data_IF_933239502530
#
_entry.id   IF_933239502530
#
_cell.length_a   1.000
_cell.length_b   1.000
_cell.length_c   1.000
_cell.angle_alpha   90.00
_cell.angle_beta   90.00
_cell.angle_gamma   90.00
#
_symmetry.space_group_name_H-M   'P 1'
#
loop_
_entity.id
_entity.type
_entity.pdbx_description
1 polymer ?
#
# COMPACT_ATOMS: atom_id res chain seq x y z
N UNK A 1 1.18 42.72 10.50
CA UNK A 1 1.86 41.81 9.97
C UNK A 1 0.63 41.04 8.78
N UNK A 2 1.52 41.28 7.45
CA UNK A 2 0.86 40.55 6.14
C UNK A 2 1.08 39.26 6.41
N UNK A 3 0.04 38.17 6.35
CA UNK A 3 0.27 37.20 6.21
C UNK A 3 0.23 36.53 4.95
N UNK A 4 0.78 35.84 4.81
CA UNK A 4 1.38 35.16 3.41
C UNK A 4 0.42 33.84 3.03
N UNK A 5 -0.02 33.13 2.13
CA UNK A 5 -0.50 32.21 2.02
C UNK A 5 0.56 31.12 1.78
N UNK A 6 0.79 29.88 2.11
CA UNK A 6 1.67 28.81 2.25
C UNK A 6 1.26 28.14 0.93
N UNK A 7 2.39 27.80 0.09
CA UNK A 7 1.82 26.99 -1.37
C UNK A 7 1.98 25.48 -0.55
N UNK A 8 1.56 24.45 -0.62
CA UNK A 8 1.20 23.40 -0.51
C UNK A 8 1.18 22.32 -1.70
N UNK A 9 2.39 21.04 -1.32
CA UNK A 9 2.11 20.06 -3.08
C UNK A 9 1.65 19.10 -1.76
N UNK A 10 1.28 17.85 -2.45
CA UNK A 10 1.37 16.35 -2.08
C UNK A 10 1.72 15.65 -2.32
N UNK A 11 2.61 15.26 -1.51
CA UNK A 11 4.06 14.29 -1.83
C UNK A 11 3.32 12.45 -2.48
N UNK A 12 2.59 12.67 -0.93
CA UNK A 12 2.16 10.59 -0.67
C UNK A 12 0.66 10.66 -0.03
N UNK A 13 0.04 9.67 -0.44
CA UNK A 13 -1.12 9.62 0.42
C UNK A 13 -1.42 8.80 1.15
N UNK A 14 -1.47 8.19 2.34
CA UNK A 14 -1.61 7.27 2.91
C UNK A 14 -2.81 6.13 3.26
N UNK A 15 -3.72 5.61 3.04
CA UNK A 15 -4.80 5.03 2.67
C UNK A 15 -4.95 3.69 4.00
N UNK A 16 -5.54 3.54 4.33
CA UNK A 16 -6.11 1.99 5.16
C UNK A 16 -7.43 1.42 5.27
N UNK A 17 -7.82 0.45 4.62
CA UNK A 17 -9.23 0.08 4.60
C UNK A 17 -8.95 -1.43 5.10
N UNK A 18 -10.26 -1.85 5.74
CA UNK A 18 -10.65 -3.37 5.83
C UNK A 18 -11.94 -4.16 4.79
N UNK A 19 -11.40 -5.62 4.71
CA UNK A 19 -12.40 -6.19 3.76
C UNK A 19 -13.24 -6.99 5.01
N UNK A 20 -13.05 -7.25 6.56
CA UNK A 20 -13.51 -7.27 7.29
C UNK A 20 -14.19 -9.09 6.91
N UNK A 21 -12.82 -9.25 6.14
CA UNK A 21 -12.94 -11.21 6.05
C UNK A 21 -11.81 -11.81 6.36
N UNK A 22 -11.12 -12.63 6.64
CA UNK A 22 -9.90 -13.43 6.65
C UNK A 22 -9.53 -13.82 5.58
N UNK A 23 -8.05 -13.54 5.06
CA UNK A 23 -7.48 -13.51 4.07
C UNK A 23 -6.38 -14.84 4.07
N UNK A 24 -6.40 -15.93 3.38
CA UNK A 24 -4.81 -16.62 3.27
C UNK A 24 -4.29 -16.17 2.40
N UNK A 25 -2.43 -15.39 2.98
CA UNK A 25 -1.79 -14.85 2.21
C UNK A 25 -0.92 -15.63 1.52
N UNK A 26 -1.38 -17.35 1.80
CA UNK A 26 -0.54 -18.55 0.98
C UNK A 26 -1.11 -18.58 -0.32
N UNK A 27 -2.42 -18.68 -0.42
CA UNK A 27 -2.93 -18.29 -1.58
C UNK A 27 -3.16 -17.28 -2.48
N UNK A 28 -3.31 -16.05 -1.68
CA UNK A 28 -2.97 -14.77 -2.45
C UNK A 28 -1.49 -14.79 -3.57
N UNK A 29 -0.38 -15.17 -2.84
CA UNK A 29 0.75 -15.29 -3.50
C UNK A 29 0.91 -16.51 -4.34
N UNK A 30 0.01 -17.78 -4.81
CA UNK A 30 0.13 -18.60 -5.47
C UNK A 30 -0.49 -17.93 -6.58
N UNK A 31 -1.74 -16.93 -6.29
CA UNK A 31 -2.95 -16.23 -7.47
C UNK A 31 -2.19 -15.21 -8.00
N UNK A 32 -1.38 -14.73 -7.38
CA UNK A 32 -0.45 -13.60 -7.40
C UNK A 32 1.02 -13.41 -7.78
N UNK A 33 1.91 -13.90 -8.64
CA UNK A 33 3.32 -14.12 -8.60
C UNK A 33 4.29 -13.32 -8.28
N UNK A 34 3.37 -11.81 -8.43
CA UNK A 34 4.11 -10.35 -8.53
C UNK A 34 4.05 -9.93 -7.35
N UNK A 35 3.35 -10.58 -6.21
CA UNK A 35 3.49 -10.72 -4.79
C UNK A 35 4.97 -10.73 -4.20
N UNK A 36 5.05 -9.83 -2.98
CA UNK A 36 6.21 -9.62 -2.35
C UNK A 36 5.54 -10.28 -1.15
N UNK A 37 6.45 -11.66 -0.49
CA UNK A 37 5.53 -12.22 0.99
C UNK A 37 6.94 -12.85 1.41
N UNK A 38 7.00 -12.06 2.70
CA UNK A 38 8.43 -12.76 3.32
C UNK A 38 8.06 -12.11 4.73
N UNK A 39 7.08 -13.85 5.56
CA UNK A 39 7.01 -13.48 6.96
C UNK A 39 7.88 -13.29 7.79
N UNK A 40 9.19 -13.81 7.99
CA UNK A 40 10.02 -13.74 8.53
C UNK A 40 10.64 -12.15 8.58
N UNK A 41 10.17 -11.35 7.88
CA UNK A 41 10.91 -10.11 7.68
C UNK A 41 9.30 -9.24 8.07
N UNK A 42 8.66 -9.46 7.23
CA UNK A 42 7.19 -8.77 7.41
C UNK A 42 5.64 -9.15 7.15
N UNK A 43 5.10 -9.33 8.45
CA UNK A 43 3.82 -10.36 8.21
C UNK A 43 2.89 -9.89 6.92
N UNK A 44 3.08 -8.92 6.64
CA UNK A 44 1.76 -8.27 5.44
C UNK A 44 2.80 -8.88 4.32
N UNK A 45 1.63 -9.20 2.85
CA UNK A 45 1.66 -9.43 1.54
C UNK A 45 1.95 -8.20 1.00
N UNK A 46 3.10 -7.88 0.34
CA UNK A 46 2.96 -6.47 -0.55
C UNK A 46 2.77 -6.30 -1.98
N UNK A 47 1.71 -5.71 -2.38
CA UNK A 47 1.26 -5.95 -3.43
C UNK A 47 1.43 -4.33 -4.14
N UNK A 48 2.54 -4.29 -5.20
CA UNK A 48 3.01 -3.22 -6.30
C UNK A 48 2.10 -3.29 -7.55
N UNK A 49 1.38 -2.29 -7.47
CA UNK A 49 0.28 -1.94 -8.81
C UNK A 49 1.22 -0.96 -9.51
N UNK A 50 1.71 -2.08 -11.30
CA UNK A 50 2.45 -1.28 -12.00
C UNK A 50 1.45 0.39 -12.34
N UNK A 51 0.13 0.50 -12.20
CA UNK A 51 -0.25 2.21 -12.90
C UNK A 51 -2.14 1.77 -11.86
N UNK A 52 -1.75 2.88 -11.22
CA UNK A 52 -1.28 3.97 -11.19
C UNK A 52 -0.06 3.66 -10.30
N UNK A 53 1.07 4.32 -10.44
CA UNK A 53 2.21 4.19 -9.19
C UNK A 53 1.97 4.37 -7.97
N UNK A 54 1.17 3.06 -7.02
CA UNK A 54 0.32 2.86 -6.10
C UNK A 54 1.47 1.50 -5.48
N UNK A 55 2.45 1.62 -4.12
CA UNK A 55 2.62 0.46 -3.41
C UNK A 55 1.58 0.51 -2.63
N UNK A 56 0.77 -0.87 -1.86
CA UNK A 56 0.06 -1.21 -1.77
C UNK A 56 -0.13 -2.11 -0.34
#
# INVERSE_FOLDING_TARGET
MTQTKPIVSIENVVASASVDQAIDLKDVTKKFPETEWHPDQFPGLVFRLKSPKTAT
#
